data_IF_295695260720
#
_entry.id   IF_295695260720
#
_cell.length_a   1.000
_cell.length_b   1.000
_cell.length_c   1.000
_cell.angle_alpha   90.00
_cell.angle_beta   90.00
_cell.angle_gamma   90.00
#
_symmetry.space_group_name_H-M   'P 1'
#
loop_
_entity.id
_entity.type
_entity.pdbx_description
1 polymer ?
#
# COMPACT_ATOMS: atom_id res chain seq x y z
N UNK A 1 -12.08 -10.33 6.96
CA UNK A 1 -10.96 -9.60 7.38
C UNK A 1 -10.88 -8.80 6.38
N UNK A 2 -11.52 -7.36 6.30
CA UNK A 2 -11.52 -6.76 5.55
C UNK A 2 -10.36 -5.87 4.86
N UNK A 3 -9.92 -5.39 3.64
CA UNK A 3 -8.73 -4.93 3.65
C UNK A 3 -8.68 -3.86 4.13
N UNK A 4 -7.16 -3.15 4.42
CA UNK A 4 -6.80 -1.95 4.65
C UNK A 4 -6.90 -0.69 3.77
N UNK A 5 -7.85 0.15 4.30
CA UNK A 5 -8.01 1.29 3.49
C UNK A 5 -7.01 2.77 3.89
N UNK A 6 -7.69 3.46 3.10
CA UNK A 6 -6.51 5.17 3.26
C UNK A 6 -4.84 5.10 3.12
N UNK A 7 -4.86 6.24 3.51
CA UNK A 7 -3.49 6.77 3.24
C UNK A 7 -2.23 5.84 3.73
N UNK A 8 -1.33 5.81 3.97
CA UNK A 8 -0.25 4.62 4.56
C UNK A 8 -0.19 4.81 6.32
N UNK A 9 -0.20 5.99 6.83
CA UNK A 9 -0.69 6.28 8.27
C UNK A 9 -2.26 5.73 8.55
N UNK A 10 -3.04 5.66 7.93
CA UNK A 10 -4.59 4.99 8.17
C UNK A 10 -4.29 3.34 8.30
N UNK A 11 -3.64 3.34 7.13
CA UNK A 11 -3.71 1.47 6.71
C UNK A 11 -2.31 1.20 8.13
N UNK A 12 -1.51 1.88 8.82
CA UNK A 12 -0.33 1.60 10.06
C UNK A 12 -1.59 1.46 11.08
N UNK A 13 -2.47 2.29 11.20
CA UNK A 13 -3.01 2.58 12.36
C UNK A 13 -4.45 1.45 12.83
N UNK A 14 -4.84 0.87 11.15
CA UNK A 14 -5.70 -0.08 11.30
C UNK A 14 -4.94 -1.72 11.53
N UNK A 15 -3.94 -1.60 11.27
CA UNK A 15 -3.06 -2.98 11.11
C UNK A 15 -2.63 -2.91 12.61
N UNK A 16 -2.28 -2.11 13.13
CA UNK A 16 -1.96 -2.14 15.20
C UNK A 16 -3.08 -2.41 15.52
N UNK A 17 -4.19 -1.94 15.24
CA UNK A 17 -5.51 -2.21 16.12
C UNK A 17 -5.87 -3.67 15.79
N UNK A 18 -5.49 -4.12 14.29
CA UNK A 18 -5.84 -5.66 14.42
C UNK A 18 -4.94 -6.33 15.22
N UNK A 19 -3.77 -6.52 15.19
CA UNK A 19 -2.31 -6.57 16.15
C UNK A 19 -2.62 -7.18 17.34
N UNK A 20 -3.65 -5.93 18.00
CA UNK A 20 -4.07 -6.00 19.23
C UNK A 20 -5.05 -6.91 19.65
N UNK A 21 -5.58 -7.33 18.24
CA UNK A 21 -7.30 -8.24 19.08
C UNK A 21 -6.80 -9.59 18.31
N UNK A 22 -5.08 -9.76 18.30
CA UNK A 22 -4.58 -11.22 17.62
C UNK A 22 -3.76 -11.87 16.71
N UNK A 23 -3.12 -12.22 16.38
CA UNK A 23 -2.71 -13.31 15.31
C UNK A 23 -3.83 -13.14 13.78
N UNK A 24 -2.86 -12.35 12.99
CA UNK A 24 -3.34 -12.04 11.82
C UNK A 24 -3.48 -12.78 11.21
N UNK A 25 -4.35 -13.97 10.35
CA UNK A 25 -4.07 -14.82 9.10
C UNK A 25 -3.00 -13.98 8.26
N UNK A 26 -1.91 -15.59 7.88
CA UNK A 26 -1.12 -15.36 6.67
C UNK A 26 -1.93 -14.85 5.40
N UNK A 27 -2.91 -15.73 4.93
CA UNK A 27 -2.95 -15.14 3.81
C UNK A 27 -3.69 -14.03 3.22
N UNK A 28 -4.19 -13.29 4.79
CA UNK A 28 -4.76 -11.64 4.88
C UNK A 28 -3.61 -10.92 4.19
N UNK A 29 -2.46 -11.21 5.32
CA UNK A 29 -1.27 -9.91 5.36
C UNK A 29 -1.07 -10.40 4.12
N UNK A 30 -0.47 -11.61 3.51
CA UNK A 30 -0.29 -11.36 1.79
C UNK A 30 -1.10 -10.53 0.96
N UNK A 31 -2.44 -10.87 0.93
CA UNK A 31 -2.92 -9.85 0.29
C UNK A 31 -2.87 -8.29 0.55
N UNK A 32 -2.73 -8.27 2.01
CA UNK A 32 -2.67 -6.68 2.18
C UNK A 32 -1.24 -6.17 1.21
N UNK A 33 0.27 -7.05 1.83
CA UNK A 33 1.24 -6.61 1.06
C UNK A 33 1.55 -6.64 -0.54
N UNK A 34 0.49 -7.60 -1.24
CA UNK A 34 0.30 -7.99 -2.94
C UNK A 34 -0.78 -6.09 -3.03
N UNK A 35 -1.58 -5.90 -2.52
CA UNK A 35 -2.39 -4.53 -2.72
C UNK A 35 -1.52 -3.75 -2.59
N UNK A 36 -0.29 -2.89 -1.80
CA UNK A 36 0.49 -2.06 -1.42
C UNK A 36 1.81 -1.91 -2.61
N UNK A 37 2.23 -3.50 -2.96
CA UNK A 37 2.72 -3.15 -3.89
C UNK A 37 2.57 -3.15 -5.18
N UNK A 38 1.16 -3.36 -5.92
CA UNK A 38 0.37 -2.77 -7.34
C UNK A 38 0.61 -1.43 -6.92
N UNK A 39 -0.19 -0.97 -5.64
CA UNK A 39 -0.26 0.86 -5.53
C UNK A 39 1.23 1.45 -5.81
N UNK A 40 2.31 0.99 -5.20
CA UNK A 40 3.40 1.31 -5.24
C UNK A 40 4.14 1.17 -6.91
N UNK A 41 3.93 0.27 -7.49
CA UNK A 41 3.95 -0.15 -8.92
C UNK A 41 3.45 0.47 -10.16
N UNK A 42 2.23 1.15 -9.66
CA UNK A 42 1.39 1.86 -10.77
C UNK A 42 2.05 3.62 -9.86
N UNK A 43 2.43 3.95 -8.67
CA UNK A 43 2.64 5.50 -7.87
C UNK A 43 4.17 5.75 -8.54
N UNK A 44 5.36 4.42 -8.91
CA UNK A 44 6.64 4.86 -9.72
C UNK A 44 6.28 4.81 -11.02
N UNK A 45 5.20 4.29 -11.38
CA UNK A 45 4.96 4.47 -13.27
C UNK A 45 4.46 6.04 -13.52
N UNK A 46 4.13 6.79 -12.04
CA UNK A 46 3.46 7.65 -12.95
C UNK A 46 4.52 9.24 -12.56
N UNK A 47 5.46 8.27 -11.42
CA UNK A 47 7.15 9.37 -11.19
C UNK A 47 7.67 9.48 -12.39
N UNK A 48 7.99 7.71 -13.12
CA UNK A 48 8.82 7.90 -14.04
C UNK A 48 8.22 8.99 -15.21
N UNK A 49 6.73 8.81 -15.55
CA UNK A 49 6.36 9.72 -16.95
C UNK A 49 6.45 11.12 -16.81
N UNK A 50 6.38 11.49 -14.81
CA UNK A 50 6.52 13.35 -14.67
C UNK A 50 7.89 13.68 -15.28
N UNK A 51 8.92 12.74 -14.82
CA UNK A 51 10.38 12.81 -15.03
C UNK A 51 10.88 13.01 -16.94
N UNK A 52 9.99 12.35 -17.47
CA UNK A 52 10.51 12.38 -18.82
C UNK A 52 9.71 13.72 -19.48
N UNK A 53 8.62 14.06 -18.64
CA UNK A 53 8.10 15.28 -19.64
C UNK A 53 8.94 16.71 -18.75
N UNK A 54 9.58 16.48 -18.02
CA UNK A 54 10.83 17.36 -17.71
C UNK A 54 12.45 17.32 -18.30
N UNK A 55 12.56 16.42 -18.78
CA UNK A 55 13.62 16.41 -19.82
C UNK A 55 13.78 17.04 -21.26
N UNK A 56 12.49 17.53 -21.83
CA UNK A 56 11.82 17.94 -22.89
C UNK A 56 12.16 19.86 -22.75
N UNK A 57 12.37 20.57 -21.64
CA UNK A 57 12.40 22.00 -21.74
C UNK A 57 13.72 22.44 -21.59
#
# INVERSE_FOLDING_TARGET
MDDLTGNAAQRAHQLAKLEAEGALPPDWVRRQLDLVLIEWDEDEKALDIDAEGREDF
#
